data_IF_710252520078
#
_entry.id   IF_710252520078
#
_cell.length_a   1.000
_cell.length_b   1.000
_cell.length_c   1.000
_cell.angle_alpha   90.00
_cell.angle_beta   90.00
_cell.angle_gamma   90.00
#
_symmetry.space_group_name_H-M   'P 1'
#
loop_
_entity.id
_entity.type
_entity.pdbx_description
1 polymer ?
#
# COMPACT_ATOMS: atom_id res chain seq x y z
N UNK A 1 5.52 -10.61 6.04
CA UNK A 1 4.85 -9.33 7.03
C UNK A 1 3.97 -10.33 7.49
N UNK A 2 3.73 -10.24 9.08
CA UNK A 2 2.76 -10.67 9.89
C UNK A 2 1.46 -9.68 10.31
N UNK A 3 0.70 -10.07 9.90
CA UNK A 3 -0.52 -9.09 10.35
C UNK A 3 -1.31 -9.80 11.75
N UNK A 4 -1.51 -9.46 12.95
CA UNK A 4 -2.15 -9.62 14.11
C UNK A 4 -3.51 -8.92 14.05
N UNK A 5 -4.64 -10.41 14.45
CA UNK A 5 -5.95 -10.09 14.11
C UNK A 5 -6.21 -9.11 15.21
N UNK A 6 -7.37 -7.74 15.09
CA UNK A 6 -7.20 -6.87 15.86
C UNK A 6 -6.77 -5.55 15.42
N UNK A 7 -5.14 -5.80 15.02
CA UNK A 7 -4.54 -4.23 14.95
C UNK A 7 -4.20 -3.93 13.42
N UNK A 8 -4.07 -2.37 14.14
CA UNK A 8 -4.35 -1.70 12.33
C UNK A 8 -3.01 -1.05 11.94
N UNK A 9 -2.13 -1.55 11.14
CA UNK A 9 -0.94 -0.96 10.62
C UNK A 9 -0.82 -0.02 9.16
N UNK A 10 0.12 0.90 9.54
CA UNK A 10 0.49 1.79 8.80
C UNK A 10 1.41 1.61 8.13
N UNK A 11 1.41 1.50 6.43
CA UNK A 11 2.70 0.62 5.79
C UNK A 11 2.94 1.78 4.89
N UNK A 12 4.26 1.99 4.66
CA UNK A 12 4.39 3.29 3.61
C UNK A 12 5.99 2.79 3.52
N UNK A 13 6.46 3.43 2.21
CA UNK A 13 7.43 3.21 1.92
C UNK A 13 7.30 4.44 0.63
N UNK A 14 9.17 4.85 0.77
CA UNK A 14 9.68 5.89 -0.21
C UNK A 14 10.76 5.69 -1.56
N UNK A 15 10.44 6.61 -2.54
CA UNK A 15 12.04 5.93 -3.29
C UNK A 15 12.76 6.70 -2.81
N UNK A 16 14.14 5.81 -3.04
CA UNK A 16 15.64 6.54 -3.05
C UNK A 16 15.67 7.53 -3.46
N UNK A 17 16.16 8.25 -2.16
CA UNK A 17 16.58 10.29 -2.37
C UNK A 17 15.57 10.71 -3.37
N UNK A 18 14.08 10.44 -2.95
CA UNK A 18 12.74 11.57 -3.47
C UNK A 18 12.90 10.85 -4.71
N UNK A 19 13.20 9.87 -4.98
CA UNK A 19 12.89 9.90 -6.68
C UNK A 19 11.66 8.63 -6.67
N UNK A 20 10.83 9.32 -8.14
CA UNK A 20 9.68 8.96 -8.45
C UNK A 20 9.47 7.02 -8.44
N UNK A 21 8.63 6.61 -7.69
CA UNK A 21 7.89 5.17 -8.03
C UNK A 21 7.33 4.66 -8.64
N UNK A 22 6.35 5.56 -8.65
CA UNK A 22 4.85 5.74 -9.94
C UNK A 22 5.54 6.89 -11.15
N UNK A 23 5.17 6.26 -12.29
CA UNK A 23 5.58 7.23 -13.21
C UNK A 23 4.24 7.47 -14.24
N UNK A 24 3.66 6.28 -14.22
CA UNK A 24 2.36 6.54 -14.97
C UNK A 24 1.16 6.41 -14.41
N UNK A 25 -0.21 6.31 -15.02
CA UNK A 25 -1.72 5.82 -14.53
C UNK A 25 -1.34 4.49 -14.30
N UNK A 26 -1.09 3.33 -14.93
CA UNK A 26 -0.51 2.13 -15.39
C UNK A 26 0.18 1.46 -14.23
N UNK A 27 1.08 2.31 -13.51
CA UNK A 27 1.89 1.93 -12.85
C UNK A 27 0.92 2.05 -11.30
N UNK A 28 -0.04 3.23 -10.85
CA UNK A 28 -0.92 3.09 -9.75
C UNK A 28 -1.81 1.86 -9.96
N UNK A 29 -2.18 1.62 -10.92
CA UNK A 29 -2.81 0.61 -11.01
C UNK A 29 -2.43 0.05 -11.09
N UNK A 30 -1.54 -1.06 -11.52
CA UNK A 30 -0.56 -2.03 -11.08
C UNK A 30 -0.27 -2.52 -9.86
N UNK A 31 -0.02 -1.51 -8.97
CA UNK A 31 0.22 -1.04 -7.76
C UNK A 31 -1.14 -1.22 -6.76
N UNK A 32 -2.19 -0.67 -7.18
CA UNK A 32 -3.64 -1.07 -6.69
C UNK A 32 -3.55 -2.84 -6.87
N UNK A 33 -3.39 -3.27 -7.59
CA UNK A 33 -4.24 -4.24 -8.10
C UNK A 33 -2.96 -5.72 -7.20
N UNK A 34 -1.71 -5.45 -6.70
CA UNK A 34 -0.92 -5.94 -6.10
C UNK A 34 -0.93 -5.87 -4.84
N UNK A 35 -1.92 -4.46 -4.44
CA UNK A 35 -2.17 -4.86 -2.73
C UNK A 35 -3.42 -5.36 -2.89
N UNK A 36 -4.79 -5.79 -3.71
CA UNK A 36 -5.86 -6.00 -3.97
C UNK A 36 -5.81 -7.64 -3.64
N UNK A 37 -4.45 -7.88 -4.98
CA UNK A 37 -4.24 -9.79 -4.35
C UNK A 37 -3.43 -10.10 -2.97
N UNK A 38 -2.71 -9.05 -2.70
CA UNK A 38 -1.68 -9.49 -1.61
C UNK A 38 -2.37 -9.43 -0.07
N UNK A 39 -2.86 -8.21 0.05
CA UNK A 39 -3.10 -7.61 1.21
C UNK A 39 -4.43 -8.42 1.60
N UNK A 40 -5.44 -7.93 0.63
CA UNK A 40 -7.00 -8.34 1.08
C UNK A 40 -7.41 -9.54 1.49
N UNK A 41 -6.67 -10.06 0.72
CA UNK A 41 -6.64 -11.93 1.54
C UNK A 41 -6.88 -12.01 3.27
N UNK A 42 -5.90 -11.13 3.45
CA UNK A 42 -5.20 -10.95 5.04
C UNK A 42 -5.80 -9.93 5.72
N UNK A 43 -6.26 -8.74 5.04
CA UNK A 43 -6.68 -7.43 5.67
C UNK A 43 -7.19 -7.06 4.95
N UNK A 44 -8.31 -5.89 5.99
CA UNK A 44 -9.27 -5.20 4.94
C UNK A 44 -8.09 -3.25 4.68
N UNK A 45 -8.09 -2.84 3.71
CA UNK A 45 -7.69 -1.56 3.28
C UNK A 45 -8.66 -0.63 3.79
N UNK A 46 -8.24 0.04 4.92
CA UNK A 46 -8.63 1.22 5.28
C UNK A 46 -8.80 2.10 4.78
N UNK A 47 -7.82 2.64 4.16
CA UNK A 47 -7.00 3.90 3.81
C UNK A 47 -6.04 3.96 3.19
N UNK A 48 -5.98 5.10 1.85
CA UNK A 48 -4.49 4.61 0.77
C UNK A 48 -4.68 6.21 0.52
N UNK A 49 -3.22 6.35 -0.08
CA UNK A 49 -2.76 7.78 -0.54
C UNK A 49 -1.29 7.32 -1.40
N UNK A 50 -1.35 7.44 -2.81
CA UNK A 50 -0.31 7.34 -3.75
C UNK A 50 0.10 8.78 -4.31
N UNK A 51 0.97 9.12 -3.92
CA UNK A 51 1.75 9.81 -4.42
C UNK A 51 3.39 9.49 -5.51
N UNK A 52 3.82 10.38 -5.97
CA UNK A 52 4.54 10.05 -7.16
C UNK A 52 6.24 9.69 -6.62
N UNK A 53 6.68 9.76 -5.30
CA UNK A 53 7.75 9.31 -5.07
C UNK A 53 7.61 9.05 -3.67
N UNK A 54 6.09 7.96 -3.09
CA UNK A 54 5.64 7.66 -1.78
C UNK A 54 4.43 7.25 -1.46
N UNK A 55 4.39 5.68 -1.20
CA UNK A 55 2.59 5.50 -1.07
C UNK A 55 2.26 5.46 0.76
N UNK A 56 1.44 5.59 1.34
CA UNK A 56 0.85 5.07 2.22
C UNK A 56 -0.63 3.87 2.51
N UNK A 57 -0.34 3.04 3.35
CA UNK A 57 -1.71 2.51 3.28
C UNK A 57 -1.96 2.07 4.66
N UNK A 58 -3.06 2.15 5.39
CA UNK A 58 -3.69 1.64 6.16
C UNK A 58 -4.67 0.58 6.39
N UNK A 59 -4.12 -0.50 6.83
CA UNK A 59 -4.95 -2.15 6.88
C UNK A 59 -5.72 -2.33 8.23
N UNK A 60 -6.18 -3.28 8.31
CA UNK A 60 -6.82 -3.08 9.54
C UNK A 60 -7.23 -5.13 9.52
N UNK A 61 -7.09 -5.81 10.09
CA UNK A 61 -6.22 -7.17 10.34
C UNK A 61 -7.66 -7.65 11.32
N UNK A 62 -8.79 -8.39 10.51
CA UNK A 62 -10.12 -8.33 11.21
C UNK A 62 -9.92 -9.97 11.83
#
# INVERSE_FOLDING_TARGET
MNFETGNLYHIYNQGNNRQKIFFSRENYLFFLNKIKTHILPHADIVAWCLLPNHFHLMVYCA
#
